data_IF_966529542899
#
_entry.id   IF_966529542899
#
_cell.length_a   1.000
_cell.length_b   1.000
_cell.length_c   1.000
_cell.angle_alpha   90.00
_cell.angle_beta   90.00
_cell.angle_gamma   90.00
#
_symmetry.space_group_name_H-M   'P 1'
#
loop_
_entity.id
_entity.type
_entity.pdbx_description
1 polymer ?
#
# COMPACT_ATOMS: atom_id res chain seq x y z
N UNK A 1 9.14 -14.93 0.37
CA UNK A 1 10.29 -13.85 0.71
C UNK A 1 9.55 -13.18 1.72
N UNK A 2 9.62 -13.74 3.10
CA UNK A 2 8.82 -13.49 3.95
C UNK A 2 9.00 -11.95 4.73
N UNK A 3 8.31 -11.14 4.79
CA UNK A 3 8.03 -10.08 6.11
C UNK A 3 8.03 -10.67 7.10
N UNK A 4 8.74 -11.13 7.54
CA UNK A 4 8.49 -11.59 9.08
C UNK A 4 9.13 -10.16 10.04
N UNK A 5 8.17 -9.57 10.09
CA UNK A 5 8.80 -8.93 11.48
C UNK A 5 8.25 -9.42 12.72
N UNK A 6 9.55 -9.91 13.55
CA UNK A 6 9.61 -10.54 14.53
C UNK A 6 9.09 -10.31 15.82
N UNK A 7 7.55 -9.22 16.00
CA UNK A 7 7.41 -8.36 16.59
C UNK A 7 5.52 -9.04 17.30
N UNK A 8 5.45 -9.65 15.99
CA UNK A 8 3.47 -10.03 16.04
C UNK A 8 3.33 -11.27 16.92
N UNK A 9 4.36 -11.70 17.55
CA UNK A 9 4.10 -13.12 18.97
C UNK A 9 3.22 -12.92 20.06
N UNK A 10 2.77 -11.87 20.69
CA UNK A 10 1.88 -11.91 21.25
C UNK A 10 0.80 -10.55 21.58
N UNK A 11 0.25 -10.32 20.64
CA UNK A 11 -0.57 -9.01 20.46
C UNK A 11 -2.12 -9.44 19.42
N UNK A 12 -3.08 -9.43 20.23
CA UNK A 12 -3.91 -9.45 19.56
C UNK A 12 -4.40 -8.12 18.00
N UNK A 13 -4.52 -8.87 17.26
CA UNK A 13 -4.83 -8.28 15.86
C UNK A 13 -5.61 -7.27 16.07
N UNK A 14 -5.20 -5.63 16.52
CA UNK A 14 -6.15 -4.79 16.80
C UNK A 14 -7.01 -4.13 15.32
N UNK A 15 -8.15 -4.71 15.60
CA UNK A 15 -8.66 -4.14 14.06
C UNK A 15 -8.70 -2.69 13.82
N UNK A 16 -8.91 -2.68 12.39
CA UNK A 16 -8.76 -1.32 11.59
C UNK A 16 -9.46 -0.22 12.27
N UNK A 17 -8.64 0.63 13.04
CA UNK A 17 -9.03 1.83 13.51
C UNK A 17 -9.87 2.66 12.10
N UNK A 18 -11.00 2.55 11.89
CA UNK A 18 -11.17 3.44 11.14
C UNK A 18 -11.13 5.39 11.52
N UNK A 19 -10.16 5.52 11.03
CA UNK A 19 -9.81 7.15 10.97
C UNK A 19 -10.28 7.43 9.82
N UNK A 20 -12.44 8.14 10.00
CA UNK A 20 -12.38 8.66 8.74
C UNK A 20 -12.15 10.15 8.97
N UNK A 21 -11.66 10.79 7.65
CA UNK A 21 -10.94 12.10 7.56
C UNK A 21 -12.19 12.75 6.73
N UNK A 22 -12.96 13.48 6.75
CA UNK A 22 -14.05 14.14 5.66
C UNK A 22 -13.15 14.78 4.79
N UNK A 23 -13.60 14.74 3.44
CA UNK A 23 -12.59 15.72 2.08
C UNK A 23 -12.56 17.05 2.62
N UNK A 24 -12.76 17.60 3.50
CA UNK A 24 -12.42 18.90 3.73
C UNK A 24 -11.30 19.18 4.89
N UNK A 25 -10.73 17.95 5.46
CA UNK A 25 -9.40 17.49 6.56
C UNK A 25 -7.83 17.26 5.29
N UNK A 26 -8.77 16.58 4.50
CA UNK A 26 -7.43 16.26 3.65
C UNK A 26 -7.17 17.87 3.32
N UNK A 27 -8.06 18.79 2.27
CA UNK A 27 -7.68 20.04 1.74
C UNK A 27 -6.71 21.27 3.32
N UNK A 28 -7.21 20.49 4.50
CA UNK A 28 -7.04 21.35 5.59
C UNK A 28 -5.23 21.04 6.51
N UNK A 29 -5.36 19.83 6.13
CA UNK A 29 -3.79 19.07 6.12
C UNK A 29 -2.91 19.71 5.55
N UNK A 30 -3.39 20.07 3.82
CA UNK A 30 -2.55 20.57 2.79
C UNK A 30 -2.48 22.17 2.94
N UNK A 31 -3.23 23.13 3.97
CA UNK A 31 -3.33 24.36 4.12
C UNK A 31 -2.81 24.62 5.71
N UNK A 32 -2.70 23.86 6.60
CA UNK A 32 -2.92 23.98 7.95
C UNK A 32 -1.43 24.62 7.88
N UNK A 33 -1.16 26.15 8.11
CA UNK A 33 0.15 26.32 8.34
C UNK A 33 1.09 26.00 9.42
N UNK A 34 0.57 25.16 9.89
CA UNK A 34 0.97 24.18 11.29
C UNK A 34 2.07 23.59 10.03
N UNK A 35 3.55 24.04 11.03
CA UNK A 35 5.05 23.20 10.30
C UNK A 35 4.84 21.83 10.04
N UNK A 36 4.74 22.18 8.99
CA UNK A 36 5.23 20.78 7.96
C UNK A 36 6.24 20.23 8.63
N UNK A 37 6.45 18.87 8.82
CA UNK A 37 7.62 18.27 9.61
C UNK A 37 8.57 18.41 8.72
N UNK A 38 9.91 18.88 9.27
CA UNK A 38 10.94 19.82 8.59
C UNK A 38 11.78 18.04 8.07
N UNK A 39 11.27 18.13 6.67
CA UNK A 39 11.50 17.08 6.04
C UNK A 39 13.25 16.99 5.72
N UNK A 40 13.85 16.22 5.82
CA UNK A 40 15.59 16.33 6.08
C UNK A 40 16.21 16.29 4.21
N UNK A 41 16.70 17.91 3.76
CA UNK A 41 17.43 17.08 2.66
C UNK A 41 17.71 15.91 2.76
N UNK A 42 17.93 14.82 1.58
CA UNK A 42 17.33 15.27 0.37
C UNK A 42 16.11 14.58 -0.09
N UNK A 43 15.00 14.04 1.34
CA UNK A 43 14.10 13.67 0.91
C UNK A 43 12.55 14.90 0.66
N UNK A 44 12.95 16.04 0.49
CA UNK A 44 12.06 17.18 0.33
C UNK A 44 11.81 16.82 -1.14
N UNK A 45 12.40 16.08 -2.14
CA UNK A 45 11.70 15.95 -3.83
C UNK A 45 10.92 15.01 -3.44
N UNK A 46 11.11 13.88 -2.81
CA UNK A 46 10.22 12.74 -2.74
C UNK A 46 8.51 13.32 -2.37
N UNK A 47 8.69 14.00 -1.11
CA UNK A 47 7.90 14.19 -0.72
C UNK A 47 7.03 15.58 -1.22
N UNK A 48 7.82 16.21 -2.04
CA UNK A 48 6.85 17.11 -2.50
C UNK A 48 6.21 16.81 -3.70
N UNK A 49 6.87 15.33 -4.32
CA UNK A 49 6.19 14.81 -5.39
C UNK A 49 4.70 13.91 -5.36
N UNK A 50 5.22 13.17 -4.05
CA UNK A 50 4.01 12.68 -3.65
C UNK A 50 3.20 13.58 -3.09
N UNK A 51 2.80 14.27 -1.85
CA UNK A 51 2.37 15.49 -1.69
C UNK A 51 1.43 16.47 -2.74
N UNK A 52 2.08 16.75 -3.88
CA UNK A 52 1.27 17.04 -4.98
C UNK A 52 0.18 16.02 -5.59
N UNK A 53 0.78 14.62 -6.09
CA UNK A 53 0.05 13.55 -6.29
C UNK A 53 -1.54 13.87 -5.37
N UNK A 54 -1.22 13.69 -4.25
CA UNK A 54 -2.54 13.53 -2.98
C UNK A 54 -3.55 14.87 -3.46
N UNK A 55 -2.80 15.65 -3.42
CA UNK A 55 -3.66 16.89 -3.39
C UNK A 55 -3.94 17.41 -5.06
N UNK A 56 -3.45 16.80 -5.05
CA UNK A 56 -3.88 17.23 -6.92
C UNK A 56 -5.08 16.61 -7.93
N UNK A 57 -6.59 15.90 -6.74
CA UNK A 57 -7.70 15.84 -7.36
C UNK A 57 -7.46 14.47 -7.89
N UNK A 58 -6.09 13.33 -7.77
CA UNK A 58 -6.20 11.87 -8.13
C UNK A 58 -6.66 11.22 -6.99
N UNK A 59 -6.88 12.05 -5.69
CA UNK A 59 -7.43 11.34 -4.25
C UNK A 59 -8.67 11.94 -3.57
N UNK A 60 -9.67 11.61 -3.11
CA UNK A 60 -10.85 12.37 -2.70
C UNK A 60 -11.20 11.76 -1.58
N UNK A 61 -10.23 10.82 -0.76
CA UNK A 61 -10.29 10.75 0.24
C UNK A 61 -9.69 9.95 1.24
N UNK A 62 -8.43 9.75 2.34
CA UNK A 62 -7.93 8.75 2.80
C UNK A 62 -8.85 7.89 3.82
N UNK A 63 -8.90 7.25 4.03
CA UNK A 63 -9.32 6.26 4.77
C UNK A 63 -8.71 5.45 5.74
N UNK A 64 -7.27 5.13 5.36
CA UNK A 64 -6.38 4.69 6.83
C UNK A 64 -5.02 5.07 5.82
N UNK A 65 -4.01 5.19 6.81
CA UNK A 65 -2.67 5.22 6.33
C UNK A 65 -1.64 4.18 7.69
N UNK A 66 -0.89 3.32 7.21
CA UNK A 66 0.14 2.83 7.88
C UNK A 66 -0.40 1.58 8.66
N UNK A 67 -1.40 0.98 8.14
CA UNK A 67 -2.40 -0.31 8.77
C UNK A 67 -2.23 -1.53 8.83
N UNK A 68 -2.06 -2.03 9.81
CA UNK A 68 -1.93 -4.00 9.81
C UNK A 68 -3.09 -4.42 9.16
N UNK A 69 -2.39 -5.30 8.27
CA UNK A 69 -3.41 -6.45 7.66
C UNK A 69 -2.90 -7.61 7.71
N UNK A 70 -3.91 -8.57 8.43
CA UNK A 70 -3.40 -9.97 8.49
C UNK A 70 -4.73 -10.97 7.89
N UNK A 71 -3.83 -12.31 7.06
CA UNK A 71 -5.25 -13.29 6.52
C UNK A 71 -5.24 -14.65 7.31
N UNK A 72 -6.07 -14.90 7.10
CA UNK A 72 -6.20 -16.56 8.06
C UNK A 72 -5.63 -17.75 6.79
N UNK A 73 -5.23 -17.24 5.76
CA UNK A 73 -4.34 -18.35 5.35
C UNK A 73 -2.28 -17.80 5.87
N UNK A 74 -2.31 -17.39 7.09
CA UNK A 74 -0.98 -17.41 7.47
C UNK A 74 0.23 -16.37 7.04
N UNK A 75 -0.67 -15.56 6.42
CA UNK A 75 0.85 -14.01 6.28
C UNK A 75 0.00 -12.44 7.03
N UNK A 76 0.52 -11.88 7.27
CA UNK A 76 0.48 -10.45 7.60
C UNK A 76 1.43 -9.38 7.21
N UNK A 77 1.28 -8.12 6.96
CA UNK A 77 1.74 -6.77 6.60
C UNK A 77 1.07 -5.95 6.77
N UNK A 78 2.02 -4.44 6.96
CA UNK A 78 1.54 -3.37 6.83
C UNK A 78 1.41 -2.56 5.33
N UNK A 79 -0.20 -1.92 5.21
CA UNK A 79 -0.60 -1.78 4.34
C UNK A 79 -0.11 -0.30 4.07
N UNK A 80 -0.06 0.67 3.43
CA UNK A 80 0.68 2.19 3.35
C UNK A 80 -0.39 3.06 2.94
N UNK A 81 -1.44 2.91 2.56
CA UNK A 81 -2.46 3.58 2.55
C UNK A 81 -3.95 3.31 2.04
N UNK A 82 -5.02 3.60 2.43
CA UNK A 82 -6.40 3.10 1.26
C UNK A 82 -7.00 4.26 1.39
N UNK A 83 -7.09 4.65 -0.17
CA UNK A 83 -7.62 6.30 -0.23
C UNK A 83 -9.03 5.69 -1.44
N UNK A 84 -10.00 7.05 -1.37
CA UNK A 84 -10.34 6.80 -2.84
C UNK A 84 -9.83 7.49 -3.41
N UNK A 85 -10.14 6.87 -5.18
CA UNK A 85 -9.87 7.95 -6.42
C UNK A 85 -10.50 7.31 -7.22
N UNK A 86 -10.99 7.88 -8.59
CA UNK A 86 -11.85 7.58 -9.69
C UNK A 86 -11.92 6.44 -9.96
N UNK A 87 -11.34 5.30 -9.61
CA UNK A 87 -11.59 4.40 -9.86
C UNK A 87 -12.10 3.40 -8.59
N UNK A 88 -12.42 4.28 -7.37
CA UNK A 88 -13.41 4.15 -6.07
C UNK A 88 -12.30 3.66 -5.03
N UNK A 89 -12.52 2.75 -3.97
CA UNK A 89 -11.55 2.24 -3.10
C UNK A 89 -10.37 1.55 -3.52
N UNK A 90 -9.51 2.35 -3.53
CA UNK A 90 -7.79 1.76 -3.72
C UNK A 90 -6.45 1.65 -3.15
N UNK A 91 -5.87 0.66 -2.92
CA UNK A 91 -4.93 0.23 -2.28
C UNK A 91 -3.82 0.77 -2.27
N UNK A 92 -2.79 1.74 -2.00
CA UNK A 92 -1.58 1.91 -1.90
C UNK A 92 0.19 1.14 -1.58
N UNK A 93 0.92 1.49 -2.57
CA UNK A 93 1.99 0.71 -2.10
C UNK A 93 2.82 2.10 -2.32
N UNK A 94 3.57 2.27 -1.33
CA UNK A 94 4.17 3.62 -1.66
C UNK A 94 5.89 3.47 -1.87
N UNK A 95 6.60 3.52 -2.81
CA UNK A 95 7.81 3.52 -2.63
C UNK A 95 8.69 4.74 -3.43
N UNK A 96 10.14 4.30 -3.45
CA UNK A 96 11.01 5.51 -3.89
C UNK A 96 12.15 4.64 -4.67
N UNK A 97 12.83 5.94 -5.52
CA UNK A 97 13.64 5.05 -6.44
C UNK A 97 14.69 6.33 -6.76
N UNK A 98 16.30 6.14 -6.49
CA UNK A 98 17.38 7.03 -7.40
C UNK A 98 16.91 7.32 -8.27
N UNK A 99 16.18 7.45 -9.05
CA UNK A 99 16.53 7.40 -10.78
C UNK A 99 15.32 7.77 -11.57
N UNK A 100 15.79 9.46 -12.08
CA UNK A 100 14.53 9.60 -12.03
C UNK A 100 13.80 9.49 -13.48
N UNK A 101 14.53 8.23 -14.04
CA UNK A 101 13.79 7.05 -15.16
C UNK A 101 12.36 6.85 -14.18
N UNK A 102 11.24 5.89 -15.35
CA UNK A 102 10.94 4.88 -15.03
C UNK A 102 10.83 4.24 -14.60
N UNK A 103 10.56 2.99 -13.76
CA UNK A 103 10.92 1.17 -13.42
C UNK A 103 10.36 0.92 -14.25
N UNK A 104 10.62 -0.23 -15.20
CA UNK A 104 10.14 -1.25 -16.09
C UNK A 104 9.02 -1.78 -15.27
N UNK A 105 8.04 -1.76 -15.78
CA UNK A 105 6.56 -3.03 -15.08
C UNK A 105 7.09 -4.16 -14.76
N UNK A 106 7.88 -4.82 -15.58
CA UNK A 106 8.62 -6.17 -14.88
C UNK A 106 9.10 -6.29 -13.27
N UNK A 107 9.45 -4.87 -13.25
CA UNK A 107 10.41 -4.48 -11.64
C UNK A 107 9.21 -3.89 -10.54
N UNK A 108 8.07 -3.64 -11.07
CA UNK A 108 6.86 -3.27 -10.25
C UNK A 108 6.14 -4.65 -9.83
N UNK A 109 5.98 -5.80 -10.41
CA UNK A 109 5.07 -7.20 -10.07
C UNK A 109 5.45 -7.42 -8.70
N UNK A 110 6.54 -7.72 -7.70
CA UNK A 110 6.55 -7.81 -6.95
C UNK A 110 5.83 -6.69 -5.81
N UNK A 111 5.64 -5.60 -5.93
CA UNK A 111 4.70 -4.23 -5.15
C UNK A 111 3.56 -4.67 -5.61
N UNK A 112 2.94 -4.97 -6.74
CA UNK A 112 1.17 -5.32 -7.37
C UNK A 112 0.91 -6.89 -6.67
N UNK A 113 1.81 -8.29 -6.14
CA UNK A 113 1.32 -8.92 -5.62
C UNK A 113 1.52 -8.50 -4.44
N UNK A 114 2.29 -7.42 -3.45
CA UNK A 114 2.00 -7.18 -2.12
C UNK A 114 0.44 -6.73 -2.13
N UNK A 115 0.21 -5.67 -2.96
CA UNK A 115 -1.05 -5.55 -3.08
C UNK A 115 -2.15 -6.36 -3.18
N UNK A 116 -1.88 -7.81 -3.80
CA UNK A 116 -3.31 -8.47 -3.99
C UNK A 116 -3.07 -9.30 -2.65
N UNK A 117 -1.99 -9.37 -1.74
CA UNK A 117 -2.08 -9.67 -0.36
C UNK A 117 -3.15 -9.08 0.20
N UNK A 118 -2.87 -7.84 0.43
CA UNK A 118 -3.44 -6.97 1.18
C UNK A 118 -4.82 -6.52 0.75
N UNK A 119 -5.18 -6.73 -0.51
CA UNK A 119 -6.84 -6.85 -0.60
C UNK A 119 -7.18 -8.31 -0.02
N UNK A 120 -6.58 -9.28 -0.38
CA UNK A 120 -7.09 -10.76 -0.07
C UNK A 120 -7.64 -10.48 1.75
N UNK A 121 -6.73 -10.16 2.59
CA UNK A 121 -6.44 -10.23 3.87
C UNK A 121 -7.42 -8.82 3.76
N UNK A 122 -7.81 -7.53 3.77
CA UNK A 122 -8.64 -6.73 3.82
C UNK A 122 -10.57 -7.44 3.48
N UNK A 123 -10.64 -7.76 2.27
CA UNK A 123 -11.49 -8.92 2.39
C UNK A 123 -12.08 -9.76 2.91
N UNK A 124 -11.04 -10.80 3.65
CA UNK A 124 -11.45 -11.44 4.67
C UNK A 124 -11.59 -10.96 6.19
N UNK A 125 -11.11 -10.32 6.59
CA UNK A 125 -10.80 -9.83 7.97
C UNK A 125 -11.66 -8.63 8.09
N UNK A 126 -11.88 -7.71 7.45
CA UNK A 126 -12.87 -6.71 7.42
C UNK A 126 -14.18 -6.82 5.88
N UNK A 127 -14.41 -7.67 5.48
CA UNK A 127 -15.30 -7.48 4.56
C UNK A 127 -15.34 -6.50 3.66
N UNK A 128 -14.15 -5.97 3.56
CA UNK A 128 -13.49 -4.88 2.40
C UNK A 128 -13.23 -4.67 1.09
N UNK A 129 -13.80 -4.81 0.13
CA UNK A 129 -13.33 -5.15 -1.15
C UNK A 129 -12.45 -3.51 -1.90
N UNK A 130 -11.45 -3.90 -2.26
CA UNK A 130 -10.75 -3.09 -2.47
C UNK A 130 -11.40 -2.70 -4.34
N UNK A 131 -11.53 -1.40 -5.24
CA UNK A 131 -11.74 -2.05 -6.51
C UNK A 131 -10.74 -1.41 -7.61
N UNK A 132 -9.49 -0.64 -6.81
CA UNK A 132 -8.28 -0.87 -7.32
C UNK A 132 -7.05 -0.75 -6.42
N UNK A 133 -6.04 -1.08 -7.02
CA UNK A 133 -4.29 -0.86 -6.45
C UNK A 133 -3.33 0.28 -7.10
N UNK A 134 -2.88 0.95 -6.42
CA UNK A 134 -1.49 1.62 -6.75
C UNK A 134 -0.15 1.93 -6.29
N UNK A 135 0.44 1.09 -6.73
CA UNK A 135 1.97 1.31 -6.76
C UNK A 135 2.13 2.89 -7.32
N UNK A 136 2.77 3.59 -5.93
CA UNK A 136 2.83 5.48 -6.20
C UNK A 136 4.73 4.96 -5.99
N UNK A 137 5.79 5.74 -7.23
CA UNK A 137 6.90 5.29 -7.00
C UNK A 137 6.88 6.68 -6.98
N UNK A 138 7.68 7.64 -5.28
CA UNK A 138 7.74 9.01 -5.59
C UNK A 138 9.61 9.20 -6.22
N UNK A 139 10.04 9.98 -6.93
CA UNK A 139 11.28 10.35 -7.35
C UNK A 139 12.48 11.52 -6.80
N UNK A 140 13.26 11.55 -7.34
CA UNK A 140 14.28 12.57 -6.95
C UNK A 140 13.81 14.21 -7.39
N UNK A 141 13.38 14.23 -8.72
CA UNK A 141 12.87 15.43 -9.13
C UNK A 141 11.74 15.68 -8.99
N UNK A 142 10.66 15.89 -7.50
CA UNK A 142 9.85 15.81 -7.09
C UNK A 142 8.40 14.89 -8.64
N UNK A 143 8.81 14.42 -8.95
CA UNK A 143 7.84 13.42 -10.03
C UNK A 143 7.50 12.38 -9.25
N UNK A 144 5.79 11.75 -9.51
CA UNK A 144 5.85 10.28 -8.84
C UNK A 144 5.41 9.62 -10.40
N UNK A 145 6.04 8.07 -10.31
CA UNK A 145 5.81 7.22 -11.58
C UNK A 145 4.18 6.45 -10.85
N UNK A 146 3.08 7.02 -11.45
CA UNK A 146 2.39 5.83 -11.03
C UNK A 146 1.70 4.55 -11.87
N UNK A 147 1.67 3.13 -10.81
CA UNK A 147 0.96 2.14 -11.75
C UNK A 147 -0.46 1.96 -10.81
N UNK A 148 -1.34 2.43 -11.79
CA UNK A 148 -2.74 2.01 -11.41
C UNK A 148 -3.09 0.75 -11.96
N UNK A 149 -3.78 -0.19 -10.96
CA UNK A 149 -4.31 -1.49 -11.54
C UNK A 149 -5.90 -1.49 -11.27
N UNK A 150 -6.56 -1.84 -12.54
CA UNK A 150 -8.10 -2.19 -12.38
C UNK A 150 -8.29 -3.27 -11.34
N UNK A 151 -9.50 -3.12 -11.19
CA UNK A 151 -10.31 -4.45 -10.18
C UNK A 151 -9.74 -5.90 -10.89
N UNK A 152 -9.65 -6.08 -12.66
CA UNK A 152 -9.23 -7.20 -13.14
C UNK A 152 -8.12 -7.60 -12.52
N UNK A 153 -7.24 -6.69 -12.72
CA UNK A 153 -5.69 -6.60 -12.57
C UNK A 153 -4.95 -7.17 -11.05
N UNK A 154 -5.89 -6.72 -9.95
CA UNK A 154 -5.96 -6.55 -9.00
C UNK A 154 -6.67 -8.29 -8.57
N UNK A 155 -7.27 -8.73 -9.43
CA UNK A 155 -7.77 -10.19 -9.24
C UNK A 155 -6.21 -10.98 -9.45
N UNK A 156 -6.42 -10.62 -10.38
CA UNK A 156 -4.56 -11.61 -11.17
C UNK A 156 -3.82 -11.44 -10.41
N UNK A 157 -3.40 -9.97 -9.66
CA UNK A 157 -2.38 -9.93 -8.09
C UNK A 157 -2.98 -10.91 -7.07
N UNK A 158 -3.74 -10.88 -6.64
CA UNK A 158 -4.57 -11.96 -5.44
C UNK A 158 -3.92 -13.50 -5.39
N UNK A 159 -4.05 -13.62 -7.06
CA UNK A 159 -4.39 -15.44 -7.56
C UNK A 159 -2.52 -15.69 -7.28
N UNK A 160 -1.67 -14.84 -8.02
CA UNK A 160 -0.23 -15.41 -8.12
C UNK A 160 0.03 -15.20 -6.26
N UNK A 161 -0.60 -14.50 -5.88
CA UNK A 161 -0.20 -14.36 -4.15
C UNK A 161 -0.62 -15.37 -3.48
N UNK A 162 -1.97 -15.95 -4.08
CA UNK A 162 -2.54 -17.20 -2.96
C UNK A 162 -1.25 -18.35 -3.50
N UNK A 163 -1.05 -18.28 -5.00
CA UNK A 163 -0.68 -19.65 -5.43
C UNK A 163 1.16 -19.83 -5.22
N UNK A 164 1.54 -18.49 -4.78
CA UNK A 164 2.79 -18.02 -3.76
C UNK A 164 2.57 -18.83 -2.46
N UNK A 165 1.77 -18.18 -2.00
CA UNK A 165 1.53 -18.36 -0.38
C UNK A 165 1.55 -20.08 -0.39
N UNK A 166 0.67 -20.73 -0.51
CA UNK A 166 0.20 -22.05 -0.82
C UNK A 166 1.54 -22.59 -0.99
N UNK A 167 2.11 -22.86 -1.92
CA UNK A 167 3.52 -23.30 -2.35
C UNK A 167 4.43 -22.76 -0.89
N UNK A 168 4.75 -21.93 -0.38
CA UNK A 168 5.10 -21.70 1.04
C UNK A 168 5.07 -22.07 1.64
N UNK A 169 3.25 -22.59 2.46
CA UNK A 169 3.22 -23.19 3.24
C UNK A 169 3.16 -24.86 3.03
N UNK A 170 3.16 -25.40 1.57
CA UNK A 170 4.02 -26.86 1.61
C UNK A 170 5.14 -26.76 1.93
N UNK A 171 6.17 -26.06 1.71
CA UNK A 171 7.57 -26.07 2.07
C UNK A 171 7.46 -25.71 3.45
N UNK A 172 7.30 -24.94 3.87
CA UNK A 172 7.31 -24.94 5.68
C UNK A 172 6.89 -26.49 6.20
N UNK A 173 5.70 -27.08 5.40
CA UNK A 173 5.09 -28.33 6.20
C UNK A 173 5.98 -29.35 5.49
N UNK A 174 6.80 -29.21 4.66
CA UNK A 174 7.74 -30.56 4.25
C UNK A 174 9.15 -30.46 5.57
N UNK A 175 9.27 -29.25 5.97
CA UNK A 175 10.80 -28.61 6.65
C UNK A 175 11.65 -28.35 5.87
N UNK A 176 11.41 -27.42 4.83
CA UNK A 176 12.24 -27.39 3.18
C UNK A 176 12.41 -25.49 3.92
N UNK A 177 11.91 -24.95 4.97
CA UNK A 177 12.03 -23.73 4.97
C UNK A 177 11.47 -23.53 7.08
N UNK A 178 12.35 -22.74 7.48
CA UNK A 178 11.80 -22.31 9.16
C UNK A 178 11.39 -20.77 9.51
#
# INVERSE_FOLDING_TARGET
>A
MCIRDRHCRDRPCVGVRRVWLPHNQVRSLATAGDRAPQVAWPAREYARGLSEWLVGGSVTAIHASEFSVSSENGFAGTADALIDTPLGLTICDFKTTSREADKPEAWLKDHQDQLGAYSLALRERAGIRVAAGAVVIAKPNAKVQLRMLSELEMRGCELRWSERNERYQEMVLAGEVS
#
